data_IF_047465799452
#
_entry.id   IF_047465799452
#
_cell.length_a   1.000
_cell.length_b   1.000
_cell.length_c   1.000
_cell.angle_alpha   90.00
_cell.angle_beta   90.00
_cell.angle_gamma   90.00
#
_symmetry.space_group_name_H-M   'P 1'
#
loop_
_entity.id
_entity.type
_entity.pdbx_description
1 polymer ?
#
# COMPACT_ATOMS: atom_id res chain seq x y z
N UNK A 1 -13.83 -28.73 -33.02
CA UNK A 1 -14.34 -29.17 -31.56
C UNK A 1 -13.40 -28.23 -30.65
N UNK A 2 -14.36 -26.94 -30.31
CA UNK A 2 -13.83 -25.70 -30.00
C UNK A 2 -14.25 -26.29 -28.86
N UNK A 3 -13.55 -26.12 -27.43
CA UNK A 3 -13.45 -26.81 -26.21
C UNK A 3 -13.76 -25.33 -25.76
N UNK A 4 -15.17 -24.72 -25.31
CA UNK A 4 -15.60 -23.56 -24.49
C UNK A 4 -15.03 -23.44 -23.26
N UNK A 5 -13.72 -22.51 -22.56
CA UNK A 5 -13.14 -22.28 -21.67
C UNK A 5 -14.77 -21.90 -20.58
N UNK A 6 -14.59 -22.82 -19.69
CA UNK A 6 -15.75 -22.29 -18.50
C UNK A 6 -15.99 -20.59 -18.31
N UNK A 7 -16.64 -19.90 -18.51
CA UNK A 7 -16.92 -18.73 -17.76
C UNK A 7 -15.98 -18.29 -16.56
N UNK A 8 -15.28 -17.99 -15.96
CA UNK A 8 -14.78 -17.74 -14.45
C UNK A 8 -15.71 -17.21 -14.17
N UNK A 9 -16.67 -17.69 -13.12
CA UNK A 9 -17.58 -17.27 -12.36
C UNK A 9 -16.77 -16.20 -11.52
N UNK A 10 -17.10 -15.13 -11.18
CA UNK A 10 -16.45 -14.05 -10.58
C UNK A 10 -17.03 -14.91 -8.83
N UNK A 11 -15.60 -14.36 -8.14
CA UNK A 11 -15.61 -14.82 -7.03
C UNK A 11 -16.65 -13.91 -5.86
N UNK A 12 -17.39 -13.95 -5.48
CA UNK A 12 -18.51 -13.04 -4.37
C UNK A 12 -18.01 -12.90 -2.88
N UNK A 13 -18.13 -11.54 -2.60
CA UNK A 13 -17.46 -11.67 -1.09
C UNK A 13 -17.97 -12.25 -0.17
N UNK A 14 -19.46 -12.49 -0.28
CA UNK A 14 -20.01 -13.45 0.92
C UNK A 14 -20.09 -15.07 0.34
N UNK A 15 -19.32 -15.70 -0.78
CA UNK A 15 -18.53 -16.79 -0.99
C UNK A 15 -18.38 -17.86 0.43
N UNK A 16 -19.15 -18.94 0.76
CA UNK A 16 -18.69 -19.40 1.71
C UNK A 16 -17.18 -20.09 1.75
N UNK A 17 -16.62 -20.65 0.78
CA UNK A 17 -15.41 -21.02 0.57
C UNK A 17 -14.54 -19.58 0.85
N UNK A 18 -14.99 -18.58 0.50
CA UNK A 18 -14.34 -17.03 0.27
C UNK A 18 -13.59 -17.00 1.51
N UNK A 19 -15.03 -16.94 2.37
CA UNK A 19 -14.65 -16.56 3.83
C UNK A 19 -14.46 -17.17 4.42
N UNK A 20 -14.13 -18.52 4.29
CA UNK A 20 -13.41 -19.99 4.92
C UNK A 20 -12.24 -19.27 4.88
N UNK A 21 -11.60 -19.10 3.76
CA UNK A 21 -10.24 -18.99 3.48
C UNK A 21 -9.60 -17.71 4.23
N UNK A 22 -10.61 -16.63 4.45
CA UNK A 22 -9.71 -15.30 5.19
C UNK A 22 -10.12 -15.64 6.33
N UNK A 23 -10.66 -16.12 7.10
CA UNK A 23 -10.73 -16.51 8.62
C UNK A 23 -9.14 -17.46 8.87
N UNK A 24 -9.00 -18.69 7.93
CA UNK A 24 -7.95 -19.42 8.49
C UNK A 24 -6.77 -18.41 7.91
N UNK A 25 -6.81 -17.66 7.27
CA UNK A 25 -5.52 -16.61 6.91
C UNK A 25 -5.47 -15.55 8.12
N UNK A 26 -6.35 -14.85 8.06
CA UNK A 26 -6.62 -14.31 9.57
C UNK A 26 -5.81 -15.02 11.03
N UNK A 27 -6.21 -16.50 10.93
CA UNK A 27 -5.61 -17.30 11.80
C UNK A 27 -4.15 -17.30 11.66
N UNK A 28 -3.32 -17.80 10.61
CA UNK A 28 -2.22 -18.11 10.76
C UNK A 28 -1.25 -16.69 10.90
N UNK A 29 -1.49 -15.48 10.15
CA UNK A 29 -1.00 -13.96 10.48
C UNK A 29 -1.20 -13.56 11.55
N UNK A 30 -2.32 -13.76 12.44
CA UNK A 30 -2.85 -12.60 13.43
C UNK A 30 -3.02 -11.52 12.93
N UNK A 31 -3.77 -10.97 11.76
CA UNK A 31 -4.23 -10.19 11.26
C UNK A 31 -5.64 -10.21 10.70
N UNK A 32 -6.71 -9.47 10.75
CA UNK A 32 -8.13 -9.27 10.16
C UNK A 32 -8.46 -9.23 8.86
N UNK A 33 -7.90 -9.93 8.25
CA UNK A 33 -8.17 -10.18 6.34
C UNK A 33 -9.97 -9.79 6.21
N UNK A 34 -10.63 -10.08 7.03
CA UNK A 34 -12.23 -10.07 7.10
C UNK A 34 -12.64 -8.05 7.02
N UNK A 35 -11.70 -8.01 7.77
CA UNK A 35 -11.44 -6.25 7.90
C UNK A 35 -10.83 -5.50 6.64
N UNK A 36 -10.02 -5.79 6.19
CA UNK A 36 -9.54 -5.74 4.84
C UNK A 36 -10.56 -5.43 3.78
N UNK A 37 -11.68 -5.89 3.88
CA UNK A 37 -12.86 -5.92 2.99
C UNK A 37 -13.69 -4.84 3.41
N UNK A 38 -13.79 -3.84 3.95
CA UNK A 38 -13.98 -3.08 4.01
C UNK A 38 -13.60 -1.52 2.88
N UNK A 39 -12.06 -1.94 2.68
CA UNK A 39 -11.48 -0.98 1.50
C UNK A 39 -11.88 -2.12 0.32
N UNK A 40 -12.23 -0.48 -0.67
CA UNK A 40 -12.02 -1.08 -1.86
C UNK A 40 -11.02 -2.04 -2.25
N UNK A 41 -9.86 -1.10 -1.95
CA UNK A 41 -8.30 -1.43 -2.68
C UNK A 41 -7.94 -3.24 -1.81
N UNK A 42 -8.14 -3.21 -0.91
CA UNK A 42 -8.21 -4.61 0.00
C UNK A 42 -8.83 -5.62 -0.31
N UNK A 43 -10.08 -5.00 -0.52
CA UNK A 43 -11.54 -6.38 -1.25
C UNK A 43 -10.99 -6.65 -2.92
N UNK A 44 -10.57 -5.99 -3.46
CA UNK A 44 -10.38 -5.69 -4.94
C UNK A 44 -9.09 -7.21 -4.87
N UNK A 45 -7.69 -6.76 -4.09
CA UNK A 45 -6.50 -7.82 -3.81
C UNK A 45 -6.92 -9.01 -3.41
N UNK A 46 -7.87 -9.31 -2.33
CA UNK A 46 -8.07 -10.65 -1.99
C UNK A 46 -8.97 -11.04 -2.69
N UNK A 47 -10.10 -10.94 -3.09
CA UNK A 47 -11.21 -11.39 -4.44
C UNK A 47 -9.99 -12.05 -5.54
N UNK A 48 -8.95 -11.04 -5.84
CA UNK A 48 -8.85 -11.52 -7.27
C UNK A 48 -7.68 -12.38 -6.36
N UNK A 49 -7.10 -12.76 -5.71
CA UNK A 49 -5.99 -13.39 -5.27
C UNK A 49 -6.83 -14.68 -5.09
N UNK A 50 -8.14 -14.60 -4.36
CA UNK A 50 -9.00 -16.13 -4.52
C UNK A 50 -9.04 -16.38 -5.93
N UNK A 51 -10.10 -15.71 -6.92
CA UNK A 51 -10.37 -16.10 -8.13
C UNK A 51 -9.21 -16.57 -9.11
N UNK A 52 -8.06 -16.32 -8.94
CA UNK A 52 -6.79 -16.73 -9.89
C UNK A 52 -6.77 -17.89 -9.27
N UNK A 53 -6.02 -17.99 -7.71
CA UNK A 53 -5.39 -19.30 -7.27
C UNK A 53 -6.07 -20.10 -5.98
N UNK A 54 -7.54 -19.79 -6.24
CA UNK A 54 -8.30 -20.78 -5.27
C UNK A 54 -7.92 -20.31 -3.64
N UNK A 55 -8.45 -21.49 -2.82
CA UNK A 55 -8.33 -20.86 -1.28
C UNK A 55 -6.40 -21.62 -0.55
N UNK A 56 -5.44 -20.58 -1.62
CA UNK A 56 -4.05 -20.57 -1.37
C UNK A 56 -3.85 -20.64 0.27
N UNK A 57 -3.17 -21.37 0.77
CA UNK A 57 -2.23 -21.70 2.12
C UNK A 57 -1.66 -20.54 2.36
N UNK A 58 -1.59 -20.28 3.95
CA UNK A 58 -0.30 -18.81 4.55
C UNK A 58 0.93 -18.78 3.85
N UNK A 59 1.24 -19.63 3.99
CA UNK A 59 2.54 -19.46 2.83
C UNK A 59 3.00 -19.76 1.96
N UNK A 60 1.99 -19.71 1.03
CA UNK A 60 2.27 -19.11 -0.31
C UNK A 60 1.58 -17.62 -0.57
N UNK A 61 0.34 -17.64 0.44
CA UNK A 61 -0.01 -16.46 0.50
C UNK A 61 0.85 -14.64 0.78
N UNK A 62 1.02 -15.47 2.14
CA UNK A 62 2.38 -14.40 2.30
C UNK A 62 3.44 -13.17 1.18
N UNK A 63 3.72 -14.39 0.27
CA UNK A 63 4.75 -13.64 -0.85
C UNK A 63 3.43 -12.85 -1.76
N UNK A 64 2.60 -12.91 -2.07
CA UNK A 64 1.68 -12.38 -2.73
C UNK A 64 1.59 -10.89 -2.01
N UNK A 65 1.26 -10.52 -0.85
CA UNK A 65 1.34 -9.79 -0.18
C UNK A 65 2.68 -9.12 0.14
N UNK A 66 3.49 -9.20 0.12
CA UNK A 66 4.91 -9.08 0.06
C UNK A 66 4.74 -7.55 -1.29
N UNK A 67 4.46 -9.02 -2.50
CA UNK A 67 4.87 -8.17 -3.64
C UNK A 67 4.03 -7.12 -3.86
N UNK A 68 2.99 -7.55 -3.49
CA UNK A 68 1.87 -6.50 -3.54
C UNK A 68 2.59 -4.96 -3.08
N UNK A 69 2.39 -5.12 -1.31
CA UNK A 69 2.87 -3.64 -0.86
C UNK A 69 4.32 -3.07 -1.62
N UNK A 70 5.50 -4.14 -2.03
CA UNK A 70 6.56 -3.43 -2.64
C UNK A 70 6.10 -3.34 -3.73
N UNK A 71 5.69 -3.48 -4.57
CA UNK A 71 5.64 -2.69 -6.32
C UNK A 71 4.42 -2.01 -5.72
N UNK A 72 3.49 -1.56 -4.98
CA UNK A 72 2.34 -0.24 -4.79
C UNK A 72 3.42 0.65 -3.98
N UNK A 73 4.14 0.65 -3.17
CA UNK A 73 5.46 1.65 -2.58
C UNK A 73 6.81 1.76 -3.64
N UNK A 74 7.09 0.93 -4.08
CA UNK A 74 7.87 1.58 -5.45
C UNK A 74 7.13 2.46 -6.39
N UNK A 75 6.06 2.02 -6.65
CA UNK A 75 5.33 3.17 -7.89
C UNK A 75 4.89 4.49 -7.08
N UNK A 76 4.91 4.45 -6.07
CA UNK A 76 4.37 5.47 -5.37
C UNK A 76 5.52 6.36 -4.87
N UNK A 77 6.67 6.13 -4.57
CA UNK A 77 8.09 6.41 -4.47
C UNK A 77 8.69 7.15 -5.94
N UNK A 78 8.71 6.04 -6.81
CA UNK A 78 9.37 6.74 -8.21
C UNK A 78 8.24 7.92 -8.51
N UNK A 79 7.02 8.21 -8.37
CA UNK A 79 5.82 9.19 -8.64
C UNK A 79 6.79 10.29 -7.87
N UNK A 80 6.91 10.36 -6.72
CA UNK A 80 7.00 11.25 -5.63
C UNK A 80 8.80 11.93 -5.79
N UNK A 81 9.52 11.16 -5.73
CA UNK A 81 10.90 11.36 -6.37
C UNK A 81 10.66 12.27 -7.44
N UNK A 82 10.04 12.14 -8.32
CA UNK A 82 9.90 12.28 -10.14
C UNK A 82 9.24 13.96 -9.73
N UNK A 83 8.15 14.05 -8.53
CA UNK A 83 8.00 15.53 -8.47
C UNK A 83 8.95 16.43 -7.29
N UNK A 84 9.45 15.34 -6.73
CA UNK A 84 10.28 16.31 -5.68
C UNK A 84 11.47 16.84 -6.87
N UNK A 85 12.49 15.94 -7.99
CA UNK A 85 13.26 16.61 -8.44
C UNK A 85 12.48 17.83 -9.36
N UNK A 86 11.61 18.01 -9.63
CA UNK A 86 10.58 19.02 -10.76
C UNK A 86 10.71 20.38 -9.62
N UNK A 87 9.92 20.04 -8.39
CA UNK A 87 10.19 21.21 -7.26
C UNK A 87 11.93 21.65 -6.78
N UNK A 88 12.68 20.51 -6.70
CA UNK A 88 13.72 20.95 -6.45
C UNK A 88 14.88 20.92 -6.66
N UNK A 89 14.56 20.81 -8.55
CA UNK A 89 15.88 20.53 -9.63
C UNK A 89 16.85 19.93 -8.69
N UNK A 90 17.13 18.65 -7.47
CA UNK A 90 17.34 17.95 -7.35
C UNK A 90 17.09 16.37 -7.26
N UNK A 91 18.15 15.84 -7.52
CA UNK A 91 18.12 14.14 -7.29
C UNK A 91 17.78 13.24 -5.77
N UNK A 92 16.69 12.67 -5.70
CA UNK A 92 17.22 12.06 -4.34
C UNK A 92 16.99 10.56 -4.53
N UNK A 93 17.40 9.75 -3.84
CA UNK A 93 17.34 8.23 -2.99
C UNK A 93 16.77 7.82 -2.25
N UNK A 94 15.27 7.54 -1.84
CA UNK A 94 14.97 6.81 -0.92
C UNK A 94 14.23 5.38 -1.32
N UNK A 95 15.28 4.24 -0.17
CA UNK A 95 15.20 2.84 -0.48
C UNK A 95 13.76 2.37 -0.02
N UNK A 96 13.64 1.82 -0.93
CA UNK A 96 12.61 0.86 -0.69
C UNK A 96 12.87 -0.60 -0.38
N UNK A 97 12.85 -1.24 1.20
CA UNK A 97 13.26 -2.46 1.55
C UNK A 97 12.42 -3.22 1.56
N UNK A 98 12.52 -4.50 1.59
CA UNK A 98 11.70 -5.61 2.32
C UNK A 98 12.59 -6.57 2.88
N UNK A 99 11.65 -6.52 4.18
CA UNK A 99 12.38 -7.71 5.54
C UNK A 99 11.47 -8.84 5.59
N UNK A 100 12.31 -9.86 5.43
CA UNK A 100 11.15 -11.07 5.25
C UNK A 100 11.78 -11.71 6.57
N UNK A 101 10.34 -12.10 7.09
CA UNK A 101 9.20 -12.45 7.89
C UNK A 101 10.61 -13.82 9.03
N UNK A 102 10.96 -13.55 10.30
CA UNK A 102 11.63 -14.86 11.01
C UNK A 102 10.64 -15.56 11.00
N UNK A 103 9.42 -15.76 10.83
CA UNK A 103 8.57 -16.95 11.00
C UNK A 103 8.36 -17.65 9.30
N UNK A 104 8.39 -19.10 9.09
CA UNK A 104 8.61 -19.54 7.88
C UNK A 104 7.43 -19.19 7.10
N UNK A 105 6.15 -19.10 8.12
CA UNK A 105 4.95 -18.63 6.94
C UNK A 105 4.93 -16.98 7.42
N UNK A 106 5.09 -15.96 8.23
CA UNK A 106 5.22 -14.93 8.23
C UNK A 106 5.55 -13.70 7.11
N UNK A 107 4.29 -13.18 6.64
CA UNK A 107 4.10 -12.13 6.29
C UNK A 107 5.95 -10.95 6.52
N UNK A 108 6.45 -10.80 5.58
CA UNK A 108 7.62 -9.86 5.40
C UNK A 108 6.99 -8.76 5.75
N UNK A 109 8.16 -7.64 5.85
CA UNK A 109 7.81 -6.17 6.35
C UNK A 109 8.44 -5.43 4.52
N UNK A 110 7.76 -4.72 4.38
CA UNK A 110 8.02 -3.39 3.25
C UNK A 110 8.56 -2.18 4.17
N UNK A 111 9.28 -1.28 3.34
CA UNK A 111 10.08 -0.11 4.22
C UNK A 111 10.14 0.98 3.23
N UNK A 112 9.31 2.01 3.37
CA UNK A 112 9.78 3.07 2.32
C UNK A 112 10.81 4.00 3.38
N UNK A 113 12.21 4.19 3.32
CA UNK A 113 13.40 4.74 4.53
C UNK A 113 12.57 4.28 5.60
N UNK A 114 12.59 4.68 6.76
CA UNK A 114 12.13 3.90 7.81
C UNK A 114 10.77 3.97 8.21
N UNK A 115 9.90 4.11 7.59
CA UNK A 115 8.24 3.81 7.91
C UNK A 115 7.74 2.83 7.06
N UNK A 116 6.76 1.72 8.27
CA UNK A 116 6.39 1.00 7.24
C UNK A 116 5.45 0.45 6.25
N UNK A 117 5.41 0.03 5.41
CA UNK A 117 4.13 -0.16 4.78
C UNK A 117 3.39 -1.26 4.94
N UNK A 118 1.90 -0.95 5.34
CA UNK A 118 1.27 -2.35 5.57
C UNK A 118 -0.06 -1.94 5.34
N UNK A 119 -0.88 -2.82 5.40
CA UNK A 119 -2.32 -3.20 4.96
C UNK A 119 -2.25 -3.75 3.31
N UNK A 120 -3.46 -3.73 2.72
CA UNK A 120 -3.74 -4.06 1.43
C UNK A 120 -4.91 -2.97 0.44
N UNK A 121 -4.64 -1.92 1.38
CA UNK A 121 -5.68 -1.16 0.69
C UNK A 121 -4.32 0.28 0.02
N UNK A 122 -4.63 0.06 -1.26
CA UNK A 122 -3.54 0.60 -2.21
C UNK A 122 -3.64 2.98 -1.60
N UNK A 123 -4.69 2.79 -1.01
CA UNK A 123 -4.61 4.45 -0.28
C UNK A 123 -4.07 4.37 1.05
N UNK A 124 -3.83 3.69 1.87
CA UNK A 124 -2.89 3.65 2.83
C UNK A 124 -1.54 3.16 2.62
N UNK A 125 -1.24 2.41 1.73
CA UNK A 125 -0.14 2.24 1.42
C UNK A 125 0.64 3.20 0.76
N UNK A 126 0.02 4.15 0.06
CA UNK A 126 0.16 5.90 -0.73
C UNK A 126 0.50 6.32 0.57
N UNK A 127 -0.48 6.56 1.55
CA UNK A 127 0.24 7.56 2.86
C UNK A 127 1.17 7.42 3.47
N UNK A 128 1.68 5.40 4.03
CA UNK A 128 2.59 5.49 4.65
C UNK A 128 4.01 5.65 3.24
N UNK A 129 4.06 5.16 2.23
CA UNK A 129 5.19 5.17 1.58
C UNK A 129 5.02 6.94 1.36
N UNK A 130 4.17 8.39 1.19
CA UNK A 130 4.39 9.38 1.59
C UNK A 130 5.18 9.84 2.15
N UNK A 131 4.61 9.51 3.90
CA UNK A 131 5.20 10.12 4.70
C UNK A 131 6.40 9.27 5.15
N UNK A 132 7.06 8.00 4.52
CA UNK A 132 8.22 7.45 4.32
C UNK A 132 9.50 8.10 3.68
N UNK A 133 8.85 8.91 2.55
CA UNK A 133 9.18 9.59 1.72
C UNK A 133 9.85 11.25 2.24
N UNK A 134 8.70 11.86 2.85
CA UNK A 134 8.82 12.73 3.61
C UNK A 134 9.95 13.05 4.84
N UNK A 135 9.79 11.76 5.82
CA UNK A 135 10.77 11.37 6.95
C UNK A 135 12.05 11.74 6.45
N UNK A 136 12.45 10.70 4.99
CA UNK A 136 13.53 10.76 4.08
C UNK A 136 14.02 11.57 4.50
N UNK A 137 13.79 12.82 3.34
CA UNK A 137 13.94 13.55 2.84
C UNK A 137 14.12 15.09 4.09
N UNK A 138 13.79 14.79 5.24
CA UNK A 138 14.42 15.55 6.19
C UNK A 138 15.08 15.18 6.78
N UNK A 139 15.38 13.91 7.57
CA UNK A 139 16.27 13.39 7.85
C UNK A 139 17.70 13.01 7.43
N UNK A 140 17.41 12.83 6.11
CA UNK A 140 18.61 12.58 5.34
C UNK A 140 19.36 13.34 4.53
N UNK A 141 18.07 14.43 3.93
CA UNK A 141 18.10 15.66 2.93
C UNK A 141 18.36 17.05 3.49
N UNK A 142 17.96 16.91 4.79
CA UNK A 142 17.50 18.40 5.54
C UNK A 142 16.44 18.89 4.84
N UNK A 143 16.07 18.46 3.94
CA UNK A 143 14.97 19.45 2.95
C UNK A 143 13.20 18.89 3.82
N UNK A 144 12.74 19.68 4.22
CA UNK A 144 11.20 19.61 4.32
C UNK A 144 10.34 20.01 2.92
N UNK A 145 9.84 18.67 2.79
CA UNK A 145 9.07 18.51 1.12
C UNK A 145 7.81 17.74 1.07
N UNK A 146 6.64 17.80 0.58
CA UNK A 146 6.56 19.13 -0.10
C UNK A 146 6.52 19.90 1.15
N UNK A 147 5.84 21.19 0.68
CA UNK A 147 5.44 22.34 1.05
C UNK A 147 4.09 23.20 1.00
N UNK A 148 3.43 23.18 1.95
CA UNK A 148 2.54 23.96 1.89
C UNK A 148 2.52 25.46 1.35
N UNK A 149 1.97 25.58 0.04
CA UNK A 149 2.26 27.29 -0.67
C UNK A 149 2.08 28.36 0.08
N UNK A 150 0.58 28.08 1.18
CA UNK A 150 0.07 29.00 2.32
C UNK A 150 0.87 29.58 3.16
N UNK A 151 1.36 28.37 3.99
CA UNK A 151 2.08 28.46 5.44
C UNK A 151 3.16 27.92 5.20
N UNK A 152 4.10 27.85 4.03
CA UNK A 152 5.30 27.05 4.13
C UNK A 152 5.80 26.47 5.15
N UNK A 153 4.80 25.34 5.89
CA UNK A 153 5.26 24.30 6.34
C UNK A 153 4.81 22.72 5.87
N UNK A 154 5.28 22.09 6.08
CA UNK A 154 5.63 20.50 6.00
C UNK A 154 3.57 19.95 6.19
N UNK A 155 3.10 19.80 4.94
CA UNK A 155 2.21 18.48 5.53
C UNK A 155 2.34 17.60 5.66
N UNK A 156 0.64 17.23 5.88
CA UNK A 156 0.84 15.64 6.67
C UNK A 156 0.76 14.23 5.73
N UNK A 157 0.71 13.29 4.75
CA UNK A 157 0.10 12.53 4.16
C UNK A 157 -1.19 12.17 5.00
N UNK A 158 -2.25 11.83 4.38
CA UNK A 158 -3.24 11.26 4.92
C UNK A 158 -4.35 11.09 3.47
N UNK A 159 -5.20 9.75 4.53
CA UNK A 159 -6.53 9.73 3.96
C UNK A 159 -7.28 10.64 3.75
N UNK A 160 -8.18 10.56 2.27
CA UNK A 160 -9.43 11.44 2.26
C UNK A 160 -10.31 10.47 1.24
N UNK A 161 -11.49 11.20 0.82
CA UNK A 161 -12.59 10.41 0.02
C UNK A 161 -12.06 10.11 -1.10
N UNK A 162 -11.27 11.08 -1.67
CA UNK A 162 -10.77 11.68 -2.82
C UNK A 162 -9.48 10.31 -2.69
N UNK A 163 -8.65 9.71 -1.77
CA UNK A 163 -7.42 9.00 -1.96
C UNK A 163 -6.75 9.80 -0.94
N UNK A 164 -5.69 9.13 -1.23
CA UNK A 164 -4.56 9.80 -0.27
C UNK A 164 -4.03 10.83 -1.22
N UNK A 165 -3.63 12.17 0.28
CA UNK A 165 -3.48 13.29 -0.22
C UNK A 165 -2.80 13.80 1.06
N UNK A 166 -1.87 15.12 0.52
CA UNK A 166 -1.12 15.95 1.63
C UNK A 166 -2.09 16.96 2.28
N UNK A 167 -2.00 17.27 3.35
CA UNK A 167 -2.68 17.98 3.96
C UNK A 167 -2.43 19.12 5.09
N UNK A 168 -2.50 20.21 4.43
CA UNK A 168 -1.63 21.05 5.34
C UNK A 168 -2.13 20.74 7.29
N UNK A 169 -0.55 20.80 8.08
CA UNK A 169 -0.88 21.06 8.94
C UNK A 169 -1.07 21.79 9.95
N UNK A 170 -1.61 23.56 9.02
CA UNK A 170 -2.04 24.82 9.70
C UNK A 170 -3.65 24.72 9.47
N UNK A 171 -4.20 24.58 8.68
CA UNK A 171 -5.63 24.86 8.18
C UNK A 171 -6.26 23.68 7.63
N UNK A 172 -5.39 22.34 7.73
CA UNK A 172 -5.98 20.72 7.02
C UNK A 172 -6.51 21.29 5.90
N UNK A 173 -6.39 21.91 5.12
CA UNK A 173 -7.28 21.82 3.59
C UNK A 173 -6.18 20.67 2.88
N UNK A 174 -6.78 20.72 1.63
CA UNK A 174 -5.72 19.44 1.00
C UNK A 174 -4.65 20.29 0.17
N UNK A 175 -3.57 20.34 0.14
CA UNK A 175 -2.58 20.60 -0.72
C UNK A 175 -2.18 20.29 -2.22
N UNK A 176 -2.07 18.91 -2.51
CA UNK A 176 -2.22 18.13 -3.18
C UNK A 176 -2.36 16.37 -2.84
N UNK A 177 -2.76 16.03 -4.35
CA UNK A 177 -3.06 14.34 -3.94
C UNK A 177 -1.20 13.62 -4.00
N UNK A 178 -1.45 12.58 -2.82
CA UNK A 178 -0.63 11.81 -3.15
C UNK A 178 -0.58 10.70 -4.76
N UNK A 179 0.21 10.41 -5.62
CA UNK A 179 -0.10 9.59 -6.35
C UNK A 179 -0.45 8.08 -5.80
N UNK A 180 -1.32 7.48 -6.45
CA UNK A 180 -1.67 5.69 -6.59
C UNK A 180 -1.13 4.98 -7.30
#
# INVERSE_FOLDING_TARGET
MDSARPATSLTHPDEPAFRAWLRALSHAFDHDFEGDLGSPGGRAFLLATFTDNGAVPAPYFAPLVDEHRRVHAERVVAALLTRARRDTGRVFDVPVRHEWSDAPDGIGRVFVGHEPVEGLDPVSMAVAAAEGVQCHLADRELLVWPLCPDHRTGPHATRTPDGAAWVCSVTHHVVAPVPS
#
